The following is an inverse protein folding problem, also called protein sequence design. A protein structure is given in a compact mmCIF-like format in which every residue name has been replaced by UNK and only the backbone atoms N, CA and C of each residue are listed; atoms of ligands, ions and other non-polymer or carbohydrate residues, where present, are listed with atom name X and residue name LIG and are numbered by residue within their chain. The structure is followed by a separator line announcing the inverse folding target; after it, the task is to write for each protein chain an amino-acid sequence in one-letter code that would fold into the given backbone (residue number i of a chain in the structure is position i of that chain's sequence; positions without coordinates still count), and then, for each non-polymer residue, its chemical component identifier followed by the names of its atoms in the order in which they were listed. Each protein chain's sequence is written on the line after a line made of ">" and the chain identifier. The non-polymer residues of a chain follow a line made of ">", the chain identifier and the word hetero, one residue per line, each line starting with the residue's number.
data_IF_598363221700
#
_entry.id   IF_598363221700
#
_cell.length_a   1.000
_cell.length_b   1.000
_cell.length_c   1.000
_cell.angle_alpha   90.00
_cell.angle_beta   90.00
_cell.angle_gamma   90.00
#
_symmetry.space_group_name_H-M   'P 1'
#
loop_
_entity.id
_entity.type
_entity.pdbx_description
1 polymer ?
#
# COMPACT_ATOMS: atom_id res chain seq x y z
N UNK A 1 -4.16 29.30 58.39
CA UNK A 1 -4.56 28.54 57.17
C UNK A 1 -5.51 28.95 56.20
N UNK A 2 -5.33 29.34 55.20
CA UNK A 2 -6.41 29.62 54.07
C UNK A 2 -7.28 31.53 53.76
N UNK A 3 -7.79 31.62 53.16
CA UNK A 3 -8.29 31.04 51.76
C UNK A 3 -8.10 32.20 51.18
N UNK A 4 -7.31 32.56 49.86
CA UNK A 4 -7.40 33.45 48.59
C UNK A 4 -8.84 32.56 47.42
N UNK A 5 -9.74 32.89 48.25
CA UNK A 5 -10.99 32.49 47.47
C UNK A 5 -12.40 33.62 47.46
N UNK A 6 -12.21 35.12 48.15
CA UNK A 6 -13.70 36.15 47.64
C UNK A 6 -13.27 37.18 47.29
N UNK A 7 -12.21 37.25 47.08
CA UNK A 7 -12.25 38.97 45.87
C UNK A 7 -12.12 39.25 44.84
N UNK A 8 -13.08 38.17 44.24
CA UNK A 8 -14.21 38.07 43.00
C UNK A 8 -15.29 38.54 42.46
N UNK A 9 -15.81 39.57 43.49
CA UNK A 9 -17.36 39.88 42.85
C UNK A 9 -17.64 41.32 43.47
N UNK A 10 -17.18 42.14 42.96
CA UNK A 10 -17.62 43.34 43.27
C UNK A 10 -17.36 44.59 42.14
N UNK A 11 -17.31 44.40 40.91
CA UNK A 11 -17.05 44.81 39.39
C UNK A 11 -18.95 45.26 39.66
N UNK A 12 -20.12 44.91 39.76
CA UNK A 12 -20.78 44.75 39.90
C UNK A 12 -21.96 45.88 39.25
N UNK A 13 -21.41 47.57 40.30
CA UNK A 13 -22.41 48.23 40.65
C UNK A 13 -21.75 49.77 40.68
N UNK A 14 -21.00 50.06 39.20
CA UNK A 14 -21.39 51.64 38.72
C UNK A 14 -21.97 51.63 36.95
N UNK A 15 -22.64 50.83 37.01
CA UNK A 15 -24.01 52.16 36.02
C UNK A 15 -25.51 50.94 36.34
N UNK A 16 -26.17 52.05 37.38
CA UNK A 16 -28.23 51.90 37.08
C UNK A 16 -28.29 53.44 36.18
N UNK A 17 -28.74 53.42 35.24
CA UNK A 17 -30.36 53.87 34.74
C UNK A 17 -30.63 55.00 35.01
N UNK A 18 -31.11 56.06 34.12
CA UNK A 18 -32.30 56.73 33.61
C UNK A 18 -32.23 58.07 32.37
N UNK A 19 -33.04 57.57 31.63
CA UNK A 19 -33.29 58.21 30.00
C UNK A 19 -33.84 59.26 29.69
N UNK A 20 -33.69 59.81 28.59
CA UNK A 20 -34.63 61.07 27.82
C UNK A 20 -33.73 61.84 27.12
N UNK A 21 -34.79 61.45 25.47
CA UNK A 21 -34.84 62.30 24.31
C UNK A 21 -33.72 63.55 23.83
N UNK A 22 -33.33 63.42 22.98
CA UNK A 22 -33.70 64.14 21.26
C UNK A 22 -32.11 64.75 20.81
N UNK A 23 -31.74 64.55 19.57
CA UNK A 23 -31.60 65.19 18.18
C UNK A 23 -30.11 66.14 18.37
N UNK A 24 -29.34 65.51 17.43
CA UNK A 24 -28.24 66.32 16.76
C UNK A 24 -27.36 66.72 17.22
N UNK A 25 -25.69 66.26 16.96
CA UNK A 25 -24.83 67.22 16.23
C UNK A 25 -23.39 66.49 15.96
N UNK A 26 -22.80 66.50 14.89
CA UNK A 26 -21.69 65.69 14.06
C UNK A 26 -20.36 66.81 15.76
N UNK A 27 -19.83 66.39 15.92
CA UNK A 27 -18.22 66.22 15.81
C UNK A 27 -16.84 65.45 16.57
N UNK A 28 -16.10 64.89 15.64
CA UNK A 28 -14.81 64.44 16.10
C UNK A 28 -14.59 63.48 17.22
N UNK A 29 -13.83 62.31 17.20
CA UNK A 29 -12.80 61.87 17.49
C UNK A 29 -12.38 60.72 16.39
N UNK A 30 -10.93 60.58 16.94
CA UNK A 30 -9.72 59.57 15.52
C UNK A 30 -10.72 58.23 15.20
N UNK A 31 -10.32 58.45 13.93
CA UNK A 31 -10.71 57.35 12.72
C UNK A 31 -9.40 56.46 13.64
N UNK A 32 -9.53 55.32 14.17
CA UNK A 32 -8.21 54.63 14.12
C UNK A 32 -8.12 53.29 12.63
N UNK A 33 -7.40 53.87 11.77
CA UNK A 33 -7.06 53.62 10.67
C UNK A 33 -6.39 51.98 10.70
N UNK A 34 -7.47 51.01 10.66
CA UNK A 34 -7.15 49.95 10.54
C UNK A 34 -6.14 49.37 9.64
N UNK A 35 -6.06 50.10 8.50
CA UNK A 35 -5.00 50.13 7.27
C UNK A 35 -3.54 50.55 7.80
N UNK A 36 -3.02 51.05 8.84
CA UNK A 36 -1.88 51.69 9.50
C UNK A 36 -1.15 50.68 10.21
N UNK A 37 -2.23 49.72 11.15
CA UNK A 37 -1.95 48.41 11.84
C UNK A 37 -1.44 47.08 10.99
N UNK A 38 -2.45 47.30 10.08
CA UNK A 38 -1.61 45.83 8.71
C UNK A 38 -0.79 46.10 8.31
N UNK A 39 -0.36 47.47 7.84
CA UNK A 39 0.85 47.64 6.91
C UNK A 39 2.10 48.05 7.92
N UNK A 40 1.59 47.83 9.39
CA UNK A 40 3.00 48.03 10.21
C UNK A 40 3.27 46.53 10.28
N UNK A 41 2.09 45.69 10.85
CA UNK A 41 2.08 44.21 10.83
C UNK A 41 3.04 43.61 9.25
N UNK A 42 2.45 44.22 8.29
CA UNK A 42 3.08 43.59 6.91
C UNK A 42 4.76 43.98 6.92
N UNK A 43 5.17 45.26 7.09
CA UNK A 43 6.80 45.38 7.39
C UNK A 43 7.29 44.55 8.35
N UNK A 44 7.07 44.44 9.14
CA UNK A 44 7.56 43.48 10.50
C UNK A 44 7.79 42.33 10.23
N UNK A 45 6.51 41.74 9.30
CA UNK A 45 6.85 39.83 8.86
C UNK A 45 7.79 40.20 7.68
N UNK A 46 7.98 41.01 6.77
CA UNK A 46 9.04 41.11 5.79
C UNK A 46 9.96 41.36 6.66
N UNK A 47 10.45 42.01 7.67
CA UNK A 47 11.74 42.24 8.54
C UNK A 47 12.48 40.58 8.78
N UNK A 48 11.29 40.26 9.66
CA UNK A 48 11.77 38.54 10.09
C UNK A 48 11.99 37.95 8.68
N UNK A 49 11.21 37.94 7.74
CA UNK A 49 11.98 36.79 6.80
C UNK A 49 13.18 37.16 6.43
N UNK A 50 13.53 38.36 6.29
CA UNK A 50 14.90 38.66 6.08
C UNK A 50 16.07 38.35 6.86
N UNK A 51 15.34 38.11 8.47
CA UNK A 51 16.35 38.08 9.19
C UNK A 51 16.42 36.27 8.85
N UNK A 52 15.39 35.64 8.60
CA UNK A 52 15.31 33.65 8.99
C UNK A 52 16.13 33.66 7.38
N UNK A 53 15.75 34.28 6.66
CA UNK A 53 16.99 33.96 5.37
C UNK A 53 18.62 34.19 5.49
N UNK A 54 18.75 35.33 6.17
CA UNK A 54 20.09 35.82 5.96
C UNK A 54 20.89 34.91 7.04
N UNK A 55 20.00 34.70 8.30
CA UNK A 55 20.58 33.92 9.48
C UNK A 55 20.82 32.01 9.57
N UNK A 56 19.31 31.87 9.68
CA UNK A 56 18.65 30.86 9.35
C UNK A 56 18.87 29.71 8.46
N UNK A 57 18.48 30.46 6.87
CA UNK A 57 18.72 29.33 5.66
C UNK A 57 20.22 28.76 5.56
N UNK A 58 21.34 29.57 5.67
CA UNK A 58 22.33 28.72 6.36
C UNK A 58 22.74 27.52 7.02
N UNK A 59 21.74 27.90 7.64
CA UNK A 59 21.99 26.72 8.80
C UNK A 59 21.50 25.43 8.29
N UNK A 60 20.25 25.37 7.49
CA UNK A 60 19.31 24.53 6.97
C UNK A 60 20.09 23.71 6.17
N UNK A 61 21.06 24.70 5.26
CA UNK A 61 21.92 24.06 4.05
C UNK A 61 22.87 23.57 4.04
N UNK A 62 23.56 23.90 6.09
CA UNK A 62 24.98 23.52 6.03
C UNK A 62 25.02 21.86 7.22
N UNK A 63 23.63 21.57 7.57
CA UNK A 63 23.71 19.93 8.15
C UNK A 63 22.78 18.82 6.93
N UNK A 64 23.87 18.32 5.93
CA UNK A 64 23.61 17.24 5.79
C UNK A 64 22.46 16.55 5.29
N UNK A 65 23.06 16.01 3.76
CA UNK A 65 22.46 15.32 2.88
C UNK A 65 20.98 15.70 2.22
N UNK A 66 21.35 16.29 1.16
CA UNK A 66 20.58 16.85 -0.09
C UNK A 66 18.94 17.65 -0.25
N UNK A 67 19.28 18.43 1.48
CA UNK A 67 18.26 19.53 1.11
C UNK A 67 18.29 20.69 2.31
N UNK A 68 17.43 21.79 2.40
CA UNK A 68 17.20 22.36 3.02
C UNK A 68 16.52 22.31 4.47
N UNK A 69 17.08 21.13 5.01
CA UNK A 69 16.83 20.54 6.78
C UNK A 69 17.53 20.71 7.39
N UNK A 70 17.01 20.55 8.96
CA UNK A 70 17.82 20.30 10.01
C UNK A 70 17.41 19.33 10.77
N UNK A 71 18.09 18.57 11.75
CA UNK A 71 17.62 17.71 12.68
C UNK A 71 17.22 18.31 13.83
N UNK A 72 15.84 17.73 13.96
CA UNK A 72 15.44 18.49 15.72
C UNK A 72 16.45 19.11 16.55
N UNK A 73 16.89 17.92 16.64
CA UNK A 73 18.37 17.67 17.91
C UNK A 73 19.37 18.85 17.67
N UNK A 74 19.20 19.19 16.56
CA UNK A 74 20.76 19.79 16.11
C UNK A 74 19.72 21.75 16.09
N UNK A 75 18.74 21.78 15.81
CA UNK A 75 17.45 22.90 15.85
C UNK A 75 17.41 22.98 17.24
N UNK A 76 17.05 22.54 18.17
CA UNK A 76 17.49 22.30 19.65
C UNK A 76 18.63 22.93 20.27
N UNK A 77 19.53 22.72 19.64
CA UNK A 77 21.02 23.44 20.29
C UNK A 77 20.98 24.78 19.44
N UNK A 78 20.83 24.93 18.27
CA UNK A 78 20.58 26.40 17.82
C UNK A 78 19.66 27.35 18.89
N UNK A 79 18.47 26.87 18.98
CA UNK A 79 17.84 27.35 19.88
C UNK A 79 18.11 28.01 21.48
N UNK A 80 18.91 27.01 21.64
CA UNK A 80 19.66 27.27 23.22
C UNK A 80 20.63 28.38 23.13
N UNK A 81 21.12 28.98 21.77
CA UNK A 81 21.64 29.88 21.51
C UNK A 81 21.38 31.21 22.12
N UNK A 82 21.85 32.05 22.93
CA UNK A 82 21.36 33.31 22.65
C UNK A 82 21.00 34.05 21.82
N UNK A 83 22.05 33.98 20.55
CA UNK A 83 22.68 34.92 19.75
C UNK A 83 20.85 34.61 18.89
N UNK A 84 20.90 33.34 18.43
CA UNK A 84 19.52 32.65 17.47
C UNK A 84 18.26 32.92 18.13
N UNK A 85 18.09 32.93 19.47
CA UNK A 85 16.93 32.79 20.23
C UNK A 85 16.93 34.34 20.50
N UNK A 86 17.68 35.27 20.16
CA UNK A 86 16.78 36.74 20.50
C UNK A 86 16.54 37.17 19.40
N UNK A 87 16.95 36.58 17.78
CA UNK A 87 16.28 36.90 16.94
C UNK A 87 15.00 36.33 16.18
N UNK A 88 14.28 35.68 17.16
CA UNK A 88 12.84 35.24 16.85
C UNK A 88 12.02 35.88 18.13
N UNK A 89 10.46 35.47 17.72
CA UNK A 89 9.95 35.76 18.33
C UNK A 89 9.46 35.31 19.54
N UNK A 90 9.51 35.45 21.26
CA UNK A 90 9.90 34.94 22.71
C UNK A 90 8.60 33.56 22.10
N UNK A 91 7.41 33.74 21.77
CA UNK A 91 5.95 33.19 21.63
C UNK A 91 6.49 31.66 20.69
N UNK A 92 7.37 32.34 19.70
CA UNK A 92 7.70 31.45 18.29
C UNK A 92 8.95 30.40 19.11
N UNK A 93 9.68 30.87 19.64
CA UNK A 93 10.74 29.99 20.52
C UNK A 93 10.05 28.27 21.63
N UNK A 94 9.52 29.23 22.32
CA UNK A 94 8.49 28.17 22.94
C UNK A 94 7.90 27.27 22.37
N UNK A 95 7.29 27.31 21.05
CA UNK A 95 6.51 26.59 20.28
C UNK A 95 7.52 25.93 19.22
N UNK A 96 8.61 26.01 18.78
CA UNK A 96 9.92 25.21 17.98
C UNK A 96 10.52 24.32 19.07
N UNK A 97 10.57 24.85 20.33
CA UNK A 97 11.04 23.89 21.68
C UNK A 97 10.36 22.47 21.76
N UNK A 98 9.27 22.83 21.71
CA UNK A 98 8.00 22.05 22.35
C UNK A 98 7.94 21.11 21.23
N UNK A 99 7.97 21.45 19.59
CA UNK A 99 7.88 20.39 18.84
C UNK A 99 9.45 19.94 18.69
N UNK A 100 10.34 20.46 18.76
CA UNK A 100 11.84 19.42 18.76
C UNK A 100 11.97 18.69 19.73
N UNK A 101 11.21 18.63 21.16
CA UNK A 101 11.27 17.80 22.23
C UNK A 101 10.30 17.00 22.30
N UNK A 102 9.23 17.01 20.97
CA UNK A 102 8.38 15.96 20.86
C UNK A 102 9.13 15.10 19.42
N UNK A 103 10.24 15.31 18.73
CA UNK A 103 10.13 15.17 17.47
C UNK A 103 11.70 14.68 17.60
N UNK A 104 12.45 14.78 18.57
CA UNK A 104 14.23 14.36 18.82
C UNK A 104 14.86 13.03 17.57
N UNK A 105 14.15 12.54 17.06
CA UNK A 105 14.41 11.82 16.15
C UNK A 105 14.18 12.08 14.47
N UNK A 106 14.07 13.43 14.62
CA UNK A 106 13.33 13.65 13.30
C UNK A 106 14.04 14.84 12.41
N UNK A 107 13.59 15.13 11.41
CA UNK A 107 14.26 16.88 10.48
C UNK A 107 13.45 17.38 10.23
N UNK A 108 13.45 19.33 9.64
CA UNK A 108 12.38 20.36 9.70
C UNK A 108 12.89 20.98 8.90
N UNK A 109 12.02 21.22 7.76
CA UNK A 109 12.84 21.76 6.20
C UNK A 109 12.61 22.98 6.51
N UNK A 110 13.52 24.06 5.74
CA UNK A 110 13.78 25.36 6.01
C UNK A 110 12.43 26.21 5.50
N UNK A 111 11.47 25.89 4.79
CA UNK A 111 10.08 26.38 4.60
C UNK A 111 9.45 26.21 5.59
N UNK A 112 9.34 24.90 6.38
CA UNK A 112 8.61 24.49 7.35
C UNK A 112 8.91 25.73 8.63
N UNK A 113 10.32 26.26 8.72
CA UNK A 113 10.69 26.57 10.29
C UNK A 113 10.32 27.45 9.92
N UNK A 114 10.31 28.35 8.49
CA UNK A 114 9.43 29.20 8.22
C UNK A 114 8.60 30.17 8.97
N UNK A 115 7.41 29.13 8.08
CA UNK A 115 5.88 28.93 8.51
C UNK A 115 5.00 28.90 9.68
N UNK A 116 6.24 28.12 11.12
CA UNK A 116 6.06 28.23 11.95
C UNK A 116 6.42 29.16 12.69
N UNK A 117 7.32 30.46 12.56
CA UNK A 117 7.95 31.44 12.78
C UNK A 117 6.40 32.65 12.30
N UNK A 118 6.17 32.63 11.05
CA UNK A 118 5.40 33.51 10.54
C UNK A 118 3.81 33.17 10.91
N UNK A 119 3.83 32.02 11.02
CA UNK A 119 2.37 31.86 11.91
C UNK A 119 1.61 31.86 10.42
N UNK A 120 1.35 31.45 9.35
CA UNK A 120 0.55 31.71 8.12
C UNK A 120 0.03 30.61 7.48
N UNK A 121 -0.79 30.16 7.84
CA UNK A 121 -1.38 29.19 6.83
C UNK A 121 -1.09 29.05 5.45
N UNK A 122 -0.87 28.81 4.45
CA UNK A 122 -0.90 28.35 3.19
C UNK A 122 -2.02 28.84 2.31
N UNK A 123 -3.25 28.64 2.60
CA UNK A 123 -4.30 30.08 1.67
C UNK A 123 -3.84 31.60 1.55
N UNK A 124 -2.89 32.10 2.10
CA UNK A 124 -2.65 33.29 2.12
C UNK A 124 -1.25 33.49 1.41
N UNK A 125 -0.96 32.48 0.81
CA UNK A 125 0.47 32.30 -0.09
C UNK A 125 -0.02 32.37 -1.67
N UNK A 126 -1.71 32.17 -2.09
CA UNK A 126 -1.98 32.11 -3.60
C UNK A 126 -2.99 33.19 -3.45
N UNK A 127 -3.94 33.92 -2.63
CA UNK A 127 -4.94 34.76 -2.64
C UNK A 127 -4.24 36.25 -2.46
N UNK A 128 -3.08 36.45 -2.51
CA UNK A 128 -2.46 38.06 -2.77
C UNK A 128 -2.27 38.43 -4.35
N UNK A 129 -3.00 37.54 -4.96
CA UNK A 129 -3.40 37.89 -6.91
C UNK A 129 -5.33 38.28 -6.54
N UNK A 130 -6.16 37.90 -6.11
CA UNK A 130 -7.31 37.83 -6.21
C UNK A 130 -8.43 37.90 -5.01
N UNK A 131 -9.38 39.04 -4.76
CA UNK A 131 -10.51 39.19 -4.49
C UNK A 131 -11.04 38.24 -3.03
N UNK A 132 -11.39 39.56 -2.43
CA UNK A 132 -12.38 39.82 -0.89
C UNK A 132 -13.16 38.67 -0.74
N UNK A 133 -13.69 38.83 0.29
CA UNK A 133 -14.66 38.37 1.08
C UNK A 133 -14.46 36.78 2.38
N UNK A 134 -14.69 37.15 3.42
CA UNK A 134 -15.50 37.46 4.25
C UNK A 134 -15.87 37.13 5.07
N UNK A 135 -15.37 36.37 6.10
CA UNK A 135 -16.17 35.85 7.59
C UNK A 135 -15.56 35.93 8.75
N UNK A 136 -15.76 36.08 9.93
CA UNK A 136 -14.77 36.60 11.30
C UNK A 136 -16.49 35.55 12.48
N UNK A 137 -16.00 34.70 12.66
CA UNK A 137 -15.91 34.01 14.60
C UNK A 137 -15.17 33.50 14.94
N UNK A 138 -15.01 34.15 15.96
CA UNK A 138 -13.53 34.00 16.78
C UNK A 138 -13.60 33.00 17.21
N UNK A 139 -13.02 31.80 16.58
CA UNK A 139 -12.95 30.50 17.88
C UNK A 139 -11.86 30.43 18.55
N UNK A 140 -11.77 30.15 19.71
CA UNK A 140 -10.44 30.36 21.03
C UNK A 140 -9.91 28.71 20.96
N UNK A 141 -9.28 28.87 19.55
CA UNK A 141 -8.18 27.29 19.48
C UNK A 141 -7.08 27.37 18.81
N UNK A 142 -6.08 28.83 18.67
CA UNK A 142 -5.51 28.61 17.77
C UNK A 142 -4.08 27.81 18.14
N UNK A 143 -3.55 27.52 19.67
CA UNK A 143 -2.77 26.41 19.57
C UNK A 143 -2.65 24.98 19.29
N UNK A 144 -3.95 24.74 19.70
CA UNK A 144 -3.78 23.35 18.89
C UNK A 144 -4.11 23.51 17.38
N UNK A 145 -4.30 24.28 16.73
CA UNK A 145 -4.69 24.01 15.67
C UNK A 145 -3.42 23.76 14.88
N UNK A 146 -2.48 24.45 14.99
CA UNK A 146 -0.90 24.92 14.41
C UNK A 146 -0.02 23.75 14.42
N UNK A 147 -0.25 22.72 16.10
CA UNK A 147 -0.17 21.81 16.24
C UNK A 147 -0.63 20.53 15.47
N UNK A 148 -1.32 20.93 15.36
CA UNK A 148 -2.63 19.50 14.73
C UNK A 148 -1.93 19.18 12.94
N UNK A 149 -1.93 20.45 12.73
CA UNK A 149 -1.46 21.19 11.02
C UNK A 149 -0.01 20.84 10.72
N UNK A 150 0.49 21.62 11.92
CA UNK A 150 2.28 20.63 11.42
C UNK A 150 2.21 19.41 11.65
N UNK A 151 1.84 18.89 12.71
CA UNK A 151 1.89 16.88 12.75
C UNK A 151 1.01 16.51 11.97
N UNK A 152 0.08 17.09 11.11
CA UNK A 152 -0.64 16.59 9.87
C UNK A 152 0.49 16.64 8.46
N UNK A 153 0.92 17.90 8.37
CA UNK A 153 1.82 18.14 7.37
C UNK A 153 3.02 17.52 7.39
N UNK A 154 3.70 17.36 8.91
CA UNK A 154 5.36 16.60 8.99
C UNK A 154 4.63 15.33 8.35
N UNK A 155 3.09 14.72 9.26
CA UNK A 155 3.04 13.08 8.88
C UNK A 155 3.15 12.67 7.53
N UNK A 156 2.32 13.77 6.67
CA UNK A 156 2.17 13.62 5.59
C UNK A 156 3.16 14.11 4.79
N UNK A 157 4.15 14.81 4.31
CA UNK A 157 5.34 14.50 4.00
C UNK A 157 6.10 13.15 3.94
N UNK A 158 5.99 13.06 5.20
CA UNK A 158 7.09 11.61 5.48
C UNK A 158 6.29 10.26 5.05
N UNK A 159 4.98 10.33 4.81
CA UNK A 159 4.19 8.85 4.25
C UNK A 159 4.59 9.16 2.40
N UNK A 160 4.97 10.71 2.21
CA UNK A 160 5.07 10.97 1.10
C UNK A 160 6.49 10.63 0.17
N UNK A 161 7.06 10.75 0.95
CA UNK A 161 8.73 10.43 0.81
C UNK A 161 8.99 9.12 1.44
N UNK A 162 8.69 8.64 2.05
CA UNK A 162 8.39 7.01 2.01
C UNK A 162 7.74 6.19 0.61
N UNK A 163 6.76 6.67 0.40
CA UNK A 163 6.23 6.40 -0.85
C UNK A 163 6.96 6.73 -1.91
N UNK A 164 7.54 7.90 -2.41
CA UNK A 164 8.68 8.28 -3.13
C UNK A 164 9.92 7.45 -3.33
N UNK A 165 10.38 6.97 -1.90
CA UNK A 165 11.43 5.87 -1.86
C UNK A 165 10.71 4.75 -2.12
N UNK A 166 9.52 4.05 -1.83
CA UNK A 166 8.79 2.54 -2.24
C UNK A 166 8.89 2.68 -3.20
N UNK A 167 8.96 3.84 -4.79
CA UNK A 167 8.93 3.41 -6.10
C UNK A 167 9.84 3.63 -6.83
N UNK A 168 10.98 3.67 -6.00
CA UNK A 168 11.98 3.34 -6.64
C UNK A 168 12.43 1.96 -6.78
N UNK A 169 12.59 1.49 -7.50
CA UNK A 169 12.69 0.10 -8.12
C UNK A 169 13.70 -0.75 -7.09
N UNK A 170 13.78 -0.66 -6.08
CA UNK A 170 14.62 -1.62 -5.05
C UNK A 170 13.96 -2.04 -3.98
N UNK A 171 13.67 -3.08 -3.72
CA UNK A 171 14.86 -4.62 -4.40
C UNK A 171 13.87 -4.56 -6.37
N UNK A 172 14.36 -4.63 -7.46
CA UNK A 172 14.10 -4.60 -8.78
C UNK A 172 12.66 -6.04 -9.04
N UNK A 173 11.73 -5.84 -9.46
CA UNK A 173 10.95 -7.18 -9.41
C UNK A 173 11.90 -7.99 -10.50
N UNK A 174 12.17 -9.35 -10.08
CA UNK A 174 13.14 -10.40 -11.02
C UNK A 174 12.20 -12.06 -10.99
N UNK A 175 11.79 -12.21 -10.13
CA UNK A 175 11.13 -13.24 -9.66
C UNK A 175 10.12 -13.60 -10.79
N UNK A 176 8.75 -12.39 -10.45
CA UNK A 176 7.39 -12.83 -11.32
C UNK A 176 8.21 -12.49 -12.79
N UNK A 177 8.94 -11.89 -13.49
CA UNK A 177 8.83 -11.45 -14.42
C UNK A 177 10.00 -12.94 -15.51
N UNK A 178 10.84 -13.28 -14.38
CA UNK A 178 11.24 -14.89 -14.92
C UNK A 178 10.50 -15.74 -15.17
N UNK A 179 9.46 -15.69 -13.94
CA UNK A 179 8.60 -16.94 -13.85
C UNK A 179 7.41 -16.84 -15.18
N UNK A 180 6.94 -15.28 -15.35
CA UNK A 180 6.33 -15.44 -16.43
C UNK A 180 7.05 -15.47 -17.82
N UNK A 181 8.43 -15.10 -18.24
CA UNK A 181 9.19 -15.48 -19.16
C UNK A 181 9.49 -16.73 -19.58
N UNK A 182 9.22 -17.71 -18.59
CA UNK A 182 10.24 -19.18 -18.42
C UNK A 182 8.05 -19.69 -19.01
N UNK A 183 6.85 -19.22 -18.64
CA UNK A 183 6.03 -19.61 -19.08
C UNK A 183 5.61 -19.50 -20.51
N UNK A 184 5.81 -18.56 -20.67
CA UNK A 184 5.96 -17.68 -22.20
C UNK A 184 6.58 -18.68 -22.68
N UNK A 185 7.95 -19.06 -22.84
CA UNK A 185 8.98 -19.65 -23.40
C UNK A 185 8.63 -21.47 -23.78
N UNK A 186 7.94 -21.64 -22.77
CA UNK A 186 7.71 -22.92 -22.76
C UNK A 186 6.29 -23.52 -23.48
N UNK A 187 5.04 -22.32 -22.97
CA UNK A 187 3.74 -22.65 -23.91
C UNK A 187 4.81 -22.06 -25.43
N UNK A 188 5.26 -22.04 -25.99
CA UNK A 188 5.94 -21.61 -27.00
C UNK A 188 6.19 -23.15 -27.59
N UNK A 189 7.05 -23.57 -27.16
CA UNK A 189 8.44 -24.43 -27.32
C UNK A 189 7.43 -25.81 -27.37
N UNK A 190 6.27 -25.83 -26.11
CA UNK A 190 5.93 -27.25 -26.70
C UNK A 190 4.35 -26.83 -27.81
N UNK A 191 4.29 -25.63 -28.12
CA UNK A 191 2.91 -25.83 -29.26
C UNK A 191 4.05 -25.61 -30.36
N UNK A 192 4.88 -25.64 -30.23
CA UNK A 192 5.85 -25.71 -32.14
C UNK A 192 6.15 -27.02 -31.70
N UNK A 193 6.17 -28.16 -31.13
CA UNK A 193 6.57 -29.73 -30.86
C UNK A 193 5.10 -30.57 -31.44
N UNK A 194 4.25 -29.65 -31.49
CA UNK A 194 2.81 -30.90 -32.15
C UNK A 194 2.47 -30.12 -33.42
N UNK A 195 2.85 -31.22 -34.29
CA UNK A 195 2.98 -31.29 -35.85
C UNK A 195 1.53 -30.36 -36.14
N UNK A 196 1.17 -29.80 -36.93
CA UNK A 196 0.57 -28.86 -37.67
C UNK A 196 -0.44 -27.94 -36.46
N UNK A 197 0.15 -27.39 -35.24
CA UNK A 197 -0.20 -26.98 -34.30
C UNK A 197 -0.45 -25.40 -34.37
N UNK A 198 -2.03 -24.76 -34.81
CA UNK A 198 -2.29 -23.42 -34.66
C UNK A 198 -2.35 -23.44 -33.21
N UNK A 199 -1.87 -21.97 -32.68
CA UNK A 199 -2.06 -21.45 -31.57
C UNK A 199 -3.87 -21.65 -31.02
N UNK A 200 -3.99 -22.20 -30.39
CA UNK A 200 -5.29 -23.15 -29.84
C UNK A 200 -6.05 -21.74 -29.13
N UNK A 201 -6.92 -21.03 -28.73
CA UNK A 201 -7.13 -20.62 -27.83
C UNK A 201 -7.34 -20.78 -26.13
N UNK A 202 -7.95 -22.64 -26.48
CA UNK A 202 -8.46 -23.32 -25.19
C UNK A 202 -7.89 -24.38 -25.36
N UNK A 203 -7.08 -24.86 -26.38
CA UNK A 203 -6.32 -26.67 -26.24
C UNK A 203 -5.23 -26.53 -27.36
N UNK A 204 -4.44 -25.95 -26.85
CA UNK A 204 -3.07 -25.55 -27.47
C UNK A 204 -1.72 -26.45 -27.39
N UNK A 205 -1.90 -26.87 -26.16
CA UNK A 205 -0.60 -28.03 -25.66
C UNK A 205 -0.91 -28.92 -24.88
N UNK A 206 -0.12 -30.28 -24.64
CA UNK A 206 -0.49 -31.33 -26.04
C UNK A 206 -0.96 -31.73 -25.87
N UNK A 207 -1.71 -33.06 -26.95
CA UNK A 207 -2.74 -34.01 -27.44
C UNK A 207 -1.98 -35.63 -27.02
N UNK A 208 -0.84 -35.72 -26.05
CA UNK A 208 -0.03 -36.59 -25.57
C UNK A 208 0.07 -36.54 -24.00
N UNK A 209 -1.70 -36.52 -23.46
CA UNK A 209 -1.47 -36.15 -22.12
C UNK A 209 -0.53 -37.22 -21.06
N UNK A 210 -0.61 -38.68 -20.95
CA UNK A 210 0.41 -39.30 -20.33
C UNK A 210 1.59 -39.06 -20.28
N UNK A 211 2.21 -38.28 -21.23
CA UNK A 211 3.72 -38.12 -21.26
C UNK A 211 4.35 -37.24 -20.92
N UNK A 212 3.43 -36.20 -20.73
CA UNK A 212 4.38 -34.85 -20.31
C UNK A 212 4.98 -34.84 -18.67
N UNK A 213 6.10 -34.52 -19.01
CA UNK A 213 7.15 -34.78 -17.14
C UNK A 213 6.88 -33.87 -16.26
N UNK A 214 6.28 -32.63 -16.53
CA UNK A 214 6.18 -31.47 -15.87
C UNK A 214 4.47 -31.45 -15.44
N UNK A 215 3.38 -31.88 -16.57
CA UNK A 215 2.16 -32.07 -15.35
C UNK A 215 1.97 -32.62 -14.51
N UNK A 216 0.92 -32.47 -13.90
CA UNK A 216 0.57 -33.39 -12.37
C UNK A 216 -0.54 -33.69 -13.16
N UNK A 217 -0.54 -35.20 -12.89
CA UNK A 217 -0.96 -36.38 -13.20
C UNK A 217 -1.24 -37.58 -12.08
N UNK A 218 -2.57 -37.97 -12.11
CA UNK A 218 -3.05 -38.72 -10.32
C UNK A 218 -2.39 -39.98 -10.60
N UNK A 219 -2.44 -40.83 -11.86
CA UNK A 219 -1.36 -41.96 -11.73
C UNK A 219 0.13 -42.09 -11.49
N UNK A 220 0.74 -40.89 -11.43
CA UNK A 220 2.10 -40.53 -10.88
C UNK A 220 2.28 -39.90 -9.52
N UNK A 221 1.07 -39.69 -8.76
CA UNK A 221 1.36 -38.88 -7.74
C UNK A 221 2.50 -39.13 -6.86
N UNK A 222 3.34 -40.05 -7.07
CA UNK A 222 4.59 -40.83 -6.13
C UNK A 222 5.75 -39.27 -7.11
N UNK A 223 5.25 -38.63 -7.47
CA UNK A 223 7.03 -37.81 -8.44
C UNK A 223 6.66 -36.44 -8.19
N UNK A 224 6.89 -36.67 -6.87
CA UNK A 224 6.77 -34.66 -6.15
C UNK A 224 6.97 -33.91 -6.75
N UNK A 225 8.23 -33.98 -8.06
CA UNK A 225 7.93 -32.17 -8.55
C UNK A 225 6.99 -32.18 -9.53
N UNK A 226 6.31 -32.70 -9.86
CA UNK A 226 4.66 -32.50 -10.81
C UNK A 226 3.88 -31.45 -9.79
N UNK A 227 3.65 -31.91 -8.10
CA UNK A 227 3.52 -30.74 -7.48
C UNK A 227 3.40 -29.00 -8.03
N UNK A 228 5.15 -29.02 -8.32
CA UNK A 228 5.61 -27.99 -8.42
C UNK A 228 5.44 -27.07 -9.85
N UNK A 229 5.88 -28.13 -10.87
CA UNK A 229 6.27 -28.10 -12.14
C UNK A 229 4.98 -27.61 -13.30
N UNK A 230 4.08 -28.17 -12.93
CA UNK A 230 2.42 -28.01 -13.60
C UNK A 230 2.43 -26.79 -13.76
N UNK A 231 3.05 -25.74 -13.00
CA UNK A 231 2.91 -24.13 -12.89
C UNK A 231 3.23 -24.01 -14.10
N UNK A 232 4.41 -24.85 -14.77
CA UNK A 232 4.86 -23.74 -16.07
C UNK A 232 4.48 -24.48 -17.01
N UNK A 233 3.77 -25.19 -17.41
CA UNK A 233 3.09 -25.55 -18.44
C UNK A 233 1.57 -24.84 -18.76
N UNK A 234 0.78 -24.44 -20.09
CA UNK A 234 -0.80 -24.48 -19.79
C UNK A 234 -1.46 -24.73 -20.89
N UNK A 235 -2.43 -25.05 -20.73
CA UNK A 235 -3.69 -25.76 -21.79
C UNK A 235 -3.72 -24.82 -22.87
N UNK A 236 -3.88 -23.74 -22.74
CA UNK A 236 -4.35 -22.75 -23.95
C UNK A 236 -3.64 -21.23 -23.71
N UNK A 237 -3.46 -20.42 -24.64
CA UNK A 237 -2.53 -19.30 -24.72
C UNK A 237 -3.94 -18.68 -24.13
N UNK A 238 -5.12 -18.68 -24.02
CA UNK A 238 -5.85 -17.51 -22.82
C UNK A 238 -5.46 -17.76 -21.56
N UNK A 239 -5.25 -19.39 -20.84
CA UNK A 239 -5.04 -19.17 -19.99
C UNK A 239 -3.57 -19.21 -19.58
N UNK A 240 -2.90 -18.96 -20.16
CA UNK A 240 -1.33 -17.93 -20.11
C UNK A 240 -1.76 -16.43 -20.10
N UNK A 241 -2.25 -15.71 -21.10
CA UNK A 241 -2.39 -14.47 -21.13
C UNK A 241 -3.19 -13.92 -19.37
N UNK A 242 -3.95 -14.57 -19.03
CA UNK A 242 -4.90 -14.39 -17.78
C UNK A 242 -3.82 -14.29 -16.61
N UNK A 243 -2.77 -15.55 -16.78
CA UNK A 243 -2.24 -15.86 -16.12
C UNK A 243 -0.64 -15.11 -15.97
N UNK A 244 -0.44 -14.51 -17.03
CA UNK A 244 0.58 -13.56 -17.14
C UNK A 244 0.35 -12.01 -16.90
N UNK A 245 -1.16 -11.68 -17.51
CA UNK A 245 -1.64 -10.60 -16.33
C UNK A 245 -2.07 -10.34 -15.02
N UNK A 246 -2.28 -11.46 -14.40
CA UNK A 246 -2.28 -11.32 -13.10
C UNK A 246 -0.53 -11.20 -12.48
N UNK A 247 -0.10 -11.88 -12.77
CA UNK A 247 1.69 -12.00 -12.65
C UNK A 247 1.93 -10.49 -12.86
N UNK A 248 2.15 -9.72 -13.79
CA UNK A 248 2.46 -8.73 -13.96
C UNK A 248 1.45 -7.31 -13.58
N UNK A 249 0.32 -7.46 -13.43
CA UNK A 249 -0.80 -6.31 -12.92
C UNK A 249 -1.08 -6.49 -11.40
N UNK A 250 -0.38 -7.72 -10.84
CA UNK A 250 -0.58 -7.66 -9.60
C UNK A 250 1.26 -8.62 -8.38
N UNK A 251 1.76 -9.61 -9.58
CA UNK A 251 2.27 -10.28 -8.32
C UNK A 251 3.70 -8.74 -8.98
N UNK A 252 3.87 -8.52 -9.65
CA UNK A 252 5.59 -7.59 -9.86
C UNK A 252 5.01 -5.88 -8.94
N UNK A 253 3.84 -5.48 -8.68
CA UNK A 253 3.62 -4.13 -7.72
C UNK A 253 3.85 -5.25 -6.71
N UNK A 254 3.60 -6.23 -6.11
CA UNK A 254 3.48 -6.81 -4.93
C UNK A 254 5.01 -7.28 -4.36
N UNK A 255 5.62 -7.52 -5.88
CA UNK A 255 7.24 -8.00 -5.26
C UNK A 255 8.04 -6.45 -5.21
N UNK A 256 7.65 -5.54 -5.86
CA UNK A 256 8.17 -4.17 -5.33
C UNK A 256 7.91 -3.49 -4.18
N UNK A 257 6.77 -3.94 -3.51
CA UNK A 257 6.45 -3.29 -2.32
C UNK A 257 6.55 -4.30 -1.06
N UNK A 258 6.66 -6.08 -1.43
CA UNK A 258 7.00 -6.42 0.10
C UNK A 258 8.35 -7.33 -0.23
N UNK A 259 8.94 -7.08 -1.41
CA UNK A 259 10.30 -7.82 -1.53
C UNK A 259 10.06 -8.98 -2.47
N UNK A 260 10.83 -9.28 -3.41
CA UNK A 260 10.55 -10.60 -3.75
C UNK A 260 10.71 -11.73 -3.34
N UNK A 261 11.55 -12.30 -2.33
CA UNK A 261 11.52 -13.55 -1.14
C UNK A 261 10.17 -13.72 -0.99
N UNK A 262 9.30 -12.59 -0.08
CA UNK A 262 8.18 -13.17 0.37
C UNK A 262 6.92 -13.45 -0.96
N UNK A 263 6.55 -12.59 -1.94
CA UNK A 263 6.01 -13.03 -2.83
C UNK A 263 5.97 -14.32 -3.58
N UNK A 264 7.45 -14.18 -4.03
CA UNK A 264 8.14 -15.58 -4.44
C UNK A 264 7.36 -16.92 -3.46
N UNK A 265 7.76 -16.96 -2.08
CA UNK A 265 7.04 -18.12 -0.97
C UNK A 265 5.23 -17.88 -1.07
N UNK A 266 4.54 -16.83 -1.19
CA UNK A 266 3.36 -16.65 -1.58
C UNK A 266 2.61 -17.52 -2.95
N UNK A 267 3.91 -17.20 -4.04
CA UNK A 267 3.52 -17.52 -4.80
C UNK A 267 3.85 -19.10 -5.27
N UNK A 268 4.93 -19.80 -4.73
CA UNK A 268 4.90 -21.42 -4.76
C UNK A 268 4.12 -22.32 -3.69
N UNK A 269 3.98 -21.59 -2.14
CA UNK A 269 3.09 -22.42 -1.59
C UNK A 269 1.60 -22.42 -2.43
N UNK A 270 1.11 -21.13 -3.30
CA UNK A 270 -0.20 -21.06 -4.02
C UNK A 270 -0.22 -22.56 -4.61
N UNK A 271 0.74 -22.46 -5.85
CA UNK A 271 1.21 -23.51 -6.58
C UNK A 271 1.14 -24.89 -5.46
N UNK A 272 2.09 -25.16 -4.99
CA UNK A 272 1.78 -26.43 -4.28
C UNK A 272 0.21 -26.43 -4.01
N UNK A 273 -0.37 -25.74 -3.04
CA UNK A 273 -2.09 -25.83 -2.38
C UNK A 273 -2.46 -26.29 -3.20
N UNK A 274 -2.70 -25.69 -4.98
CA UNK A 274 -3.70 -26.04 -6.09
C UNK A 274 -3.15 -26.89 -6.51
N UNK A 275 -2.06 -27.96 -6.52
CA UNK A 275 -1.98 -28.79 -7.27
C UNK A 275 -2.13 -30.25 -5.73
N UNK A 276 -1.89 -29.91 -4.69
CA UNK A 276 -2.53 -30.54 -3.68
C UNK A 276 -3.74 -30.67 -3.30
N UNK A 277 -4.63 -29.23 -3.27
CA UNK A 277 -5.84 -29.44 -3.38
C UNK A 277 -6.71 -30.57 -4.43
N UNK A 278 -6.20 -30.33 -6.14
CA UNK A 278 -6.56 -31.36 -6.96
C UNK A 278 -6.47 -32.49 -6.66
N UNK A 279 -5.55 -32.82 -5.71
CA UNK A 279 -4.76 -34.22 -5.59
C UNK A 279 -5.88 -34.81 -4.40
N UNK A 280 -6.46 -34.28 -3.65
CA UNK A 280 -7.23 -34.62 -2.31
C UNK A 280 -8.91 -34.64 -3.02
N UNK A 281 -9.14 -33.33 -3.49
CA UNK A 281 -10.81 -32.93 -4.68
C UNK A 281 -10.98 -33.43 -5.55
N UNK A 282 -10.46 -33.72 -6.44
CA UNK A 282 -10.41 -34.23 -7.71
C UNK A 282 -9.51 -34.68 -8.82
N UNK A 283 -9.68 -36.15 -7.39
CA UNK A 283 -8.47 -36.92 -7.99
C UNK A 283 -8.26 -37.63 -9.25
N UNK A 284 -8.70 -37.51 -9.97
CA UNK A 284 -9.40 -38.09 -11.36
C UNK A 284 -8.92 -37.22 -12.59
N UNK A 285 -8.69 -35.93 -12.46
CA UNK A 285 -7.70 -35.17 -13.00
C UNK A 285 -6.86 -34.34 -13.30
N UNK A 286 -5.99 -34.66 -14.18
CA UNK A 286 -4.84 -33.91 -14.16
C UNK A 286 -4.94 -32.47 -14.10
N UNK A 287 -3.68 -31.66 -13.95
CA UNK A 287 -3.86 -30.27 -13.65
C UNK A 287 -2.37 -29.87 -14.43
N UNK A 288 -2.67 -28.52 -15.19
CA UNK A 288 -1.38 -28.17 -16.14
C UNK A 288 -1.88 -25.97 -15.68
N UNK A 289 -0.92 -25.51 -15.42
CA UNK A 289 -1.43 -23.84 -15.64
C UNK A 289 -0.33 -22.98 -14.36
N UNK A 290 -0.31 -22.01 -14.46
CA UNK A 290 0.86 -21.48 -13.24
C UNK A 290 -0.47 -20.37 -12.76
N UNK A 291 -1.78 -20.94 -12.59
CA UNK A 291 -3.18 -20.16 -12.03
C UNK A 291 -2.81 -20.49 -10.29
N UNK A 292 -2.18 -22.20 -10.04
CA UNK A 292 -2.60 -22.07 -8.19
C UNK A 292 -1.90 -20.71 -7.35
N UNK A 293 -0.27 -20.67 -8.70
CA UNK A 293 0.14 -19.25 -7.93
C UNK A 293 -0.37 -18.30 -7.90
N UNK A 294 -1.29 -17.43 -9.45
CA UNK A 294 -1.35 -16.60 -9.90
C UNK A 294 -2.76 -16.06 -8.49
N UNK A 295 -3.60 -17.42 -8.22
CA UNK A 295 -4.36 -16.79 -7.64
C UNK A 295 -4.30 -17.01 -5.73
N UNK A 296 -3.02 -17.16 -5.43
CA UNK A 296 -2.81 -17.01 -4.22
C UNK A 296 -2.09 -15.55 -4.31
N UNK A 297 -1.49 -15.14 -5.35
CA UNK A 297 -1.62 -13.64 -5.34
C UNK A 297 -2.30 -12.05 -5.40
N UNK A 298 -3.29 -13.36 -5.92
CA UNK A 298 -4.64 -12.60 -6.07
C UNK A 298 -5.45 -12.14 -4.13
N UNK A 299 -5.26 -13.79 -3.57
CA UNK A 299 -6.04 -14.00 -2.50
C UNK A 299 -4.90 -13.33 -1.43
N UNK A 300 -3.89 -13.18 -0.91
CA UNK A 300 -2.76 -12.17 -0.50
C UNK A 300 -2.88 -11.07 -1.06
N UNK A 301 -3.40 -10.42 -2.20
CA UNK A 301 -3.53 -9.15 -2.20
C UNK A 301 -4.84 -8.73 -1.62
N UNK A 302 -6.43 -9.48 -1.85
CA UNK A 302 -7.17 -9.38 -1.76
C UNK A 302 -7.28 -8.84 -0.12
N UNK A 303 -6.74 -9.66 0.68
CA UNK A 303 -6.71 -9.60 2.34
C UNK A 303 -5.44 -8.39 2.68
N UNK A 304 -4.54 -8.58 1.94
CA UNK A 304 -3.75 -7.11 2.11
C UNK A 304 -4.22 -5.80 1.96
N UNK A 305 -5.13 -6.07 0.91
CA UNK A 305 -6.17 -4.81 0.80
C UNK A 305 -6.88 -4.58 2.14
N UNK A 306 -7.67 -5.75 2.33
CA UNK A 306 -8.85 -5.49 3.57
C UNK A 306 -8.15 -5.02 4.97
N UNK A 307 -6.98 -5.41 5.11
CA UNK A 307 -5.91 -5.13 6.40
C UNK A 307 -5.81 -3.66 6.80
N UNK A 308 -5.29 -3.04 5.44
CA UNK A 308 -4.99 -2.17 5.40
C UNK A 308 -5.98 -0.88 4.83
N UNK A 309 -7.25 -1.11 4.78
CA UNK A 309 -8.31 -0.57 4.49
C UNK A 309 -8.65 0.59 4.75
N UNK A 310 -8.35 1.13 6.55
CA UNK A 310 -8.59 2.21 7.10
C UNK A 310 -7.65 3.48 6.89
N UNK A 311 -6.37 2.50 6.59
CA UNK A 311 -5.36 3.75 6.30
C UNK A 311 -5.28 4.15 5.00
N UNK A 312 -5.50 3.58 3.97
CA UNK A 312 -5.74 3.83 2.22
C UNK A 312 -7.06 4.61 1.84
N UNK A 313 -8.09 4.65 2.67
CA UNK A 313 -9.21 5.59 2.73
C UNK A 313 -8.68 6.72 3.35
N UNK A 314 -7.97 6.83 3.94
CA UNK A 314 -7.94 8.31 4.95
C UNK A 314 -6.75 8.76 4.15
N UNK A 315 -6.12 8.67 3.10
CA UNK A 315 -5.30 10.05 2.32
C UNK A 315 -5.57 10.55 1.06
N UNK A 316 -6.57 11.69 1.96
CA UNK A 316 -7.15 12.51 1.16
C UNK A 316 -6.33 13.53 -0.17
N UNK A 317 -4.72 13.11 -0.43
CA UNK A 317 -3.76 13.41 -0.88
C UNK A 317 -3.70 13.36 -2.33
N UNK A 318 -4.46 12.35 -2.98
CA UNK A 318 -4.71 11.91 -4.49
C UNK A 318 -5.59 12.47 -5.11
N UNK A 319 -4.54 13.13 -6.20
CA UNK A 319 -5.56 14.40 -7.63
C UNK A 319 -7.01 13.28 -7.94
N UNK A 320 -7.86 14.25 -7.71
CA UNK A 320 -9.33 13.40 -7.70
C UNK A 320 -9.33 12.47 -9.04
N UNK A 321 -8.75 12.66 -9.97
CA UNK A 321 -8.77 11.80 -10.84
C UNK A 321 -8.13 10.29 -10.84
N UNK A 322 -7.06 10.35 -10.44
CA UNK A 322 -5.66 9.18 -10.15
C UNK A 322 -6.45 8.38 -9.42
N UNK A 323 -7.09 8.94 -7.87
CA UNK A 323 -7.17 8.49 -6.75
C UNK A 323 -9.11 7.83 -7.17
N UNK A 324 -9.67 7.68 -8.33
CA UNK A 324 -11.08 7.00 -8.63
C UNK A 324 -10.37 5.81 -9.16
N UNK A 325 -9.35 5.71 -10.05
CA UNK A 325 -9.21 4.18 -10.57
C UNK A 325 -7.98 3.71 -9.71
N UNK A 326 -7.33 4.42 -8.81
CA UNK A 326 -6.49 3.53 -7.77
C UNK A 326 -7.51 3.22 -6.57
N UNK A 327 -8.79 3.73 -6.82
CA UNK A 327 -9.82 3.69 -5.36
C UNK A 327 -9.58 2.06 -4.73
N UNK A 328 -9.12 2.26 -3.43
CA UNK A 328 -9.81 0.61 -2.24
C UNK A 328 -11.27 0.19 -2.98
N UNK A 329 -12.58 0.47 -3.23
CA UNK A 329 -13.36 -0.47 -3.78
C UNK A 329 -13.10 -0.91 -5.39
N UNK A 330 -12.39 0.17 -5.93
CA UNK A 330 -12.64 0.17 -7.69
C UNK A 330 -11.82 -1.54 -7.57
N UNK A 331 -10.28 -1.32 -7.08
CA UNK A 331 -9.37 -2.29 -6.87
C UNK A 331 -9.69 -3.45 -6.41
N UNK A 332 -10.69 -3.60 -5.67
CA UNK A 332 -11.53 -4.69 -5.10
C UNK A 332 -12.33 -5.19 -6.34
N UNK A 333 -12.97 -4.54 -6.79
CA UNK A 333 -14.31 -5.14 -7.72
C UNK A 333 -13.15 -5.75 -9.14
N UNK A 334 -11.99 -5.09 -9.20
CA UNK A 334 -11.43 -5.58 -10.71
C UNK A 334 -10.74 -6.79 -10.53
N UNK A 335 -9.96 -7.05 -9.39
CA UNK A 335 -9.37 -7.78 -8.65
C UNK A 335 -10.92 -9.02 -8.47
N UNK A 336 -12.00 -8.96 -8.15
CA UNK A 336 -13.03 -9.83 -8.18
C UNK A 336 -13.53 -10.17 -9.31
N UNK A 337 -13.67 -9.17 -10.33
CA UNK A 337 -13.90 -9.70 -11.70
C UNK A 337 -12.68 -10.40 -12.22
N UNK A 338 -12.10 -9.85 -12.46
CA UNK A 338 -10.17 -10.84 -12.56
C UNK A 338 -10.70 -12.15 -12.10
N UNK A 339 -10.82 -12.77 -10.97
CA UNK A 339 -11.50 -14.07 -10.53
C UNK A 339 -12.05 -14.54 -10.95
N UNK A 340 -13.18 -14.30 -10.80
CA UNK A 340 -14.84 -14.64 -11.35
C UNK A 340 -14.41 -14.89 -12.69
N UNK A 341 -14.10 -14.33 -13.72
CA UNK A 341 -13.89 -14.22 -15.38
C UNK A 341 -13.14 -15.86 -15.47
N UNK A 342 -11.92 -16.39 -15.17
CA UNK A 342 -11.12 -17.17 -14.58
C UNK A 342 -11.76 -18.19 -14.45
N UNK A 343 -12.40 -18.41 -12.71
CA UNK A 343 -13.32 -19.32 -12.37
C UNK A 343 -14.19 -20.22 -13.36
N UNK A 344 -15.11 -18.86 -13.80
CA UNK A 344 -16.31 -19.24 -15.19
C UNK A 344 -15.47 -19.69 -16.26
N UNK A 345 -14.31 -19.35 -17.14
CA UNK A 345 -13.73 -19.95 -17.75
C UNK A 345 -12.99 -21.49 -17.43
N UNK A 346 -12.66 -21.88 -16.13
CA UNK A 346 -12.44 -22.99 -15.71
C UNK A 346 -13.67 -24.20 -15.46
N UNK A 347 -14.91 -23.61 -15.24
CA UNK A 347 -16.06 -23.86 -14.70
C UNK A 347 -16.42 -24.32 -16.24
N UNK A 348 -16.82 -23.09 -17.40
CA UNK A 348 -17.33 -23.41 -18.58
C UNK A 348 -16.39 -24.28 -19.80
N UNK A 349 -14.81 -24.72 -19.48
CA UNK A 349 -14.43 -25.35 -19.79
C UNK A 349 -14.31 -27.22 -19.20
N UNK A 350 -14.59 -27.56 -18.35
CA UNK A 350 -14.70 -28.19 -17.40
C UNK A 350 -16.04 -29.09 -18.03
N UNK A 351 -17.17 -28.40 -18.18
CA UNK A 351 -18.63 -29.02 -18.21
C UNK A 351 -19.43 -28.62 -19.40
N UNK A 352 -19.03 -27.38 -19.79
CA UNK A 352 -19.84 -27.08 -21.37
C UNK A 352 -18.49 -26.97 -22.37
N UNK A 353 -17.15 -27.76 -23.18
CA UNK A 353 -16.97 -28.11 -23.84
C UNK A 353 -16.55 -29.70 -23.73
N UNK A 354 -17.13 -30.52 -24.09
CA UNK A 354 -16.78 -32.46 -24.32
C UNK A 354 -15.64 -32.60 -25.20
N UNK A 355 -15.38 -31.58 -25.99
CA UNK A 355 -14.22 -31.70 -27.38
C UNK A 355 -12.71 -31.46 -26.51
N UNK A 356 -12.63 -31.17 -25.16
CA UNK A 356 -11.71 -30.69 -24.87
C UNK A 356 -10.56 -31.72 -24.11
N UNK A 357 -9.71 -31.88 -24.55
CA UNK A 357 -8.42 -33.54 -24.61
C UNK A 357 -8.63 -33.15 -22.90
N UNK A 358 -8.29 -32.00 -22.15
CA UNK A 358 -7.62 -32.07 -20.67
C UNK A 358 -8.76 -30.91 -20.38
N UNK A 359 -9.34 -31.60 -18.90
CA UNK A 359 -10.39 -31.19 -18.09
C UNK A 359 -9.23 -30.76 -16.68
N UNK A 360 -9.65 -29.47 -16.79
CA UNK A 360 -8.92 -28.57 -16.00
C UNK A 360 -9.37 -28.73 -14.71
N UNK A 361 -8.55 -28.99 -13.26
CA UNK A 361 -8.84 -28.81 -12.10
C UNK A 361 -9.54 -27.56 -11.38
N UNK A 362 -10.56 -27.37 -10.98
CA UNK A 362 -11.17 -26.17 -10.33
C UNK A 362 -11.00 -26.04 -8.92
N UNK A 363 -10.19 -26.92 -8.40
CA UNK A 363 -9.76 -27.06 -6.77
C UNK A 363 -7.98 -26.65 -6.86
N UNK A 364 -7.84 -26.66 -8.02
CA UNK A 364 -6.13 -26.02 -8.40
C UNK A 364 -6.38 -24.33 -7.76
N UNK A 365 -7.13 -23.61 -8.69
CA UNK A 365 -7.68 -22.19 -8.00
C UNK A 365 -7.96 -21.95 -6.90
N UNK A 366 -9.07 -22.94 -6.40
CA UNK A 366 -9.60 -22.58 -4.76
C UNK A 366 -8.12 -22.91 -4.00
N UNK A 367 -7.42 -23.33 -3.99
CA UNK A 367 -6.64 -24.20 -3.32
C UNK A 367 -5.21 -22.86 -2.98
N UNK A 368 -4.95 -22.56 -4.16
CA UNK A 368 -4.17 -21.45 -4.59
C UNK A 368 -4.39 -20.31 -3.58
N UNK A 369 -5.66 -19.62 -3.87
CA UNK A 369 -6.80 -18.77 -3.46
C UNK A 369 -6.74 -18.35 -2.22
N UNK A 370 -7.01 -19.91 -1.42
CA UNK A 370 -6.97 -20.12 0.30
C UNK A 370 -5.73 -20.14 0.55
N UNK A 371 -4.55 -20.17 -0.07
CA UNK A 371 -3.11 -20.37 0.57
C UNK A 371 -2.67 -18.68 0.74
N UNK A 372 -3.25 -17.69 -0.24
CA UNK A 372 -2.99 -16.61 -0.62
C UNK A 372 -3.97 -15.65 0.67
N UNK A 373 -4.93 -16.45 0.86
CA UNK A 373 -5.21 -16.07 2.35
C UNK A 373 -4.87 -16.31 3.54
N UNK A 374 -3.82 -17.20 3.77
CA UNK A 374 -3.54 -17.24 4.61
C UNK A 374 -2.17 -17.05 4.99
N UNK A 375 -1.30 -16.66 3.93
CA UNK A 375 -0.10 -16.59 3.93
C UNK A 375 0.11 -14.82 3.99
N UNK A 376 -1.04 -14.43 3.45
CA UNK A 376 -0.95 -12.71 2.93
C UNK A 376 -0.67 -12.36 4.26
N UNK A 377 -1.25 -12.20 5.10
CA UNK A 377 -0.82 -11.61 6.45
C UNK A 377 0.20 -11.92 7.16
N UNK A 378 0.46 -13.05 6.89
CA UNK A 378 2.45 -13.96 7.53
C UNK A 378 3.11 -12.84 6.30
N UNK A 379 3.14 -12.98 5.50
CA UNK A 379 4.58 -12.64 4.57
C UNK A 379 3.99 -11.06 3.26
N UNK A 380 2.77 -10.74 3.31
CA UNK A 380 2.66 -9.47 2.44
C UNK A 380 2.43 -8.06 3.37
N UNK A 381 3.16 -8.23 4.53
CA UNK A 381 3.10 -7.13 5.14
C UNK A 381 4.00 -5.86 4.99
N UNK A 382 3.67 -4.45 5.37
CA UNK A 382 5.10 -3.76 4.88
C UNK A 382 5.41 -3.13 6.21
N UNK A 383 6.91 -3.58 6.26
CA UNK A 383 7.64 -3.37 7.73
C UNK A 383 7.86 -2.09 7.90
N UNK A 384 7.86 -0.89 7.20
CA UNK A 384 7.86 0.63 6.99
C UNK A 384 6.65 1.13 7.97
N UNK A 385 5.54 0.47 7.42
CA UNK A 385 3.62 1.56 7.79
C UNK A 385 3.85 0.47 9.09
N UNK A 386 4.22 -0.54 9.70
CA UNK A 386 3.89 -1.16 10.92
C UNK A 386 4.77 -2.21 11.68
N UNK A 387 5.72 -1.66 12.00
CA UNK A 387 6.93 -1.94 12.68
C UNK A 387 6.74 -2.54 13.87
N UNK A 388 5.16 -2.46 14.82
CA UNK A 388 4.56 -3.02 15.92
C UNK A 388 4.31 -4.47 15.41
N UNK A 389 3.60 -4.27 14.52
CA UNK A 389 3.14 -5.55 13.52
C UNK A 389 4.34 -6.80 13.27
N UNK A 390 5.11 -6.72 13.36
CA UNK A 390 5.89 -7.62 12.78
C UNK A 390 6.42 -8.91 13.69
N UNK A 391 5.84 -8.45 15.04
CA UNK A 391 5.72 -9.13 15.91
C UNK A 391 4.44 -10.68 15.91
N UNK A 392 3.82 -10.40 14.85
CA UNK A 392 2.90 -11.89 14.26
C UNK A 392 3.83 -12.22 13.51
N UNK A 393 4.60 -12.98 13.82
CA UNK A 393 5.23 -13.79 13.12
C UNK A 393 5.05 -14.62 11.71
N UNK A 394 4.23 -14.40 11.43
CA UNK A 394 3.68 -15.71 10.57
C UNK A 394 3.42 -16.80 10.85
N UNK A 395 4.30 -17.08 12.04
CA UNK A 395 4.80 -19.02 12.02
C UNK A 395 3.54 -19.60 12.51
N UNK A 396 2.64 -19.22 13.18
CA UNK A 396 1.13 -19.82 13.39
C UNK A 396 0.43 -19.98 11.91
N UNK A 397 0.75 -19.37 11.07
CA UNK A 397 0.27 -19.45 9.21
C UNK A 397 0.75 -20.55 8.57
N UNK A 398 2.27 -20.26 8.97
CA UNK A 398 3.76 -21.38 8.40
C UNK A 398 3.02 -22.62 8.56
N UNK A 399 2.96 -23.07 10.03
CA UNK A 399 2.42 -24.26 10.90
C UNK A 399 1.10 -25.12 10.47
N UNK A 400 0.41 -23.74 10.05
CA UNK A 400 -0.95 -24.34 9.88
C UNK A 400 -0.35 -24.69 8.11
N UNK A 401 -0.61 -24.02 7.05
CA UNK A 401 -0.03 -25.21 5.57
C UNK A 401 1.14 -25.58 6.32
N UNK A 402 1.89 -26.18 6.52
CA UNK A 402 2.63 -27.44 6.91
C UNK A 402 1.69 -28.47 7.39
N UNK A 403 0.79 -28.48 8.34
CA UNK A 403 -0.39 -29.12 9.15
C UNK A 403 -1.24 -29.64 8.28
N UNK A 404 -1.38 -28.62 7.06
CA UNK A 404 -2.65 -28.29 5.54
C UNK A 404 -1.49 -30.19 4.96
N UNK A 405 -0.69 -29.16 4.33
CA UNK A 405 0.23 -30.25 3.72
C UNK A 405 0.70 -31.26 4.18
N UNK A 406 1.09 -31.53 5.40
CA UNK A 406 1.45 -33.00 5.98
C UNK A 406 -0.17 -33.77 6.32
N UNK A 407 -1.07 -33.13 6.34
CA UNK A 407 -2.45 -34.44 6.37
C UNK A 407 -3.08 -34.68 5.05
N UNK A 408 -2.46 -33.82 3.80
CA UNK A 408 -2.72 -34.36 2.40
C UNK A 408 -1.95 -35.11 1.84
N UNK A 409 -0.71 -35.26 2.29
CA UNK A 409 0.57 -36.00 2.29
C UNK A 409 0.16 -37.69 2.99
N UNK A 410 -0.60 -37.64 3.95
CA UNK A 410 -1.02 -38.95 4.66
C UNK A 410 -2.13 -39.17 4.37
N UNK A 411 -3.01 -38.27 3.61
CA UNK A 411 -4.15 -38.64 2.96
C UNK A 411 -3.63 -39.07 1.38
N UNK A 412 -2.94 -38.74 0.53
CA UNK A 412 -2.48 -38.98 -0.65
C UNK A 412 -1.59 -40.79 -0.35
N UNK A 413 -1.21 -41.14 0.77
CA UNK A 413 -0.37 -42.04 0.79
C UNK A 413 -1.86 -43.31 1.40
N UNK A 414 -2.39 -42.94 2.60
CA UNK A 414 -3.64 -43.77 3.40
C UNK A 414 -5.28 -43.91 2.13
N UNK A 415 -5.40 -43.19 1.40
CA UNK A 415 -6.68 -43.08 0.80
C UNK A 415 -6.04 -44.36 -0.49
N UNK A 416 -7.17 -45.09 -1.09
CA UNK A 416 -7.21 -46.26 -1.78
C UNK A 416 -7.66 -46.15 -3.01
N UNK A 417 -8.59 -45.09 -3.20
CA UNK A 417 -9.37 -44.87 -4.15
C UNK A 417 -8.93 -43.94 -5.47
N UNK A 418 -7.71 -43.70 -5.64
CA UNK A 418 -6.54 -43.48 -6.22
C UNK A 418 -7.05 -44.23 -7.91
N UNK A 419 -6.41 -43.60 -9.29
CA UNK A 419 -6.22 -44.46 -10.38
C UNK A 419 -4.77 -45.66 -10.28
N UNK A 420 -4.86 -46.59 -10.93
CA UNK A 420 -4.12 -47.07 -10.80
C UNK A 420 -2.50 -46.13 -11.05
N UNK A 421 -1.42 -46.51 -10.41
CA UNK A 421 -0.05 -46.06 -10.42
C UNK A 421 0.39 -46.67 -11.83
N UNK A 422 0.78 -45.76 -12.95
CA UNK A 422 1.00 -46.10 -14.16
C UNK A 422 3.00 -45.52 -13.91
N UNK A 423 3.80 -46.90 -14.50
CA UNK A 423 5.34 -46.03 -14.22
C UNK A 423 5.63 -46.68 -15.64
N UNK A 424 4.84 -46.81 -16.64
CA UNK A 424 5.57 -46.99 -18.08
C UNK A 424 6.41 -45.53 -18.29
N UNK A 425 7.95 -46.13 -18.76
CA UNK A 425 8.81 -44.96 -19.27
C UNK A 425 8.22 -44.21 -20.31
N UNK A 426 8.35 -42.89 -20.22
CA UNK A 426 8.26 -41.85 -21.12
C UNK A 426 8.87 -42.31 -22.48
N UNK A 427 9.59 -43.20 -22.76
CA UNK A 427 10.00 -43.30 -23.82
C UNK A 427 9.98 -44.51 -24.60
N UNK A 428 8.82 -45.08 -24.01
CA UNK A 428 7.91 -46.48 -24.46
C UNK A 428 6.53 -45.77 -24.77
N UNK A 429 6.12 -45.03 -25.13
CA UNK A 429 4.75 -44.25 -25.15
C UNK A 429 5.15 -43.43 -26.62
N UNK A 430 5.62 -44.26 -27.73
CA UNK A 430 5.08 -43.96 -29.42
C UNK A 430 4.22 -44.62 -29.89
N UNK A 431 3.08 -43.91 -29.87
CA UNK A 431 1.55 -44.15 -30.65
C UNK A 431 0.81 -45.36 -30.25
N UNK A 432 -0.17 -44.93 -29.22
CA UNK A 432 -1.39 -45.26 -28.61
C UNK A 432 -2.67 -44.11 -28.36
N UNK A 433 -2.99 -43.68 -29.24
CA UNK A 433 -4.38 -42.87 -29.54
C UNK A 433 -4.72 -42.18 -29.03
#
# INVERSE_FOLDING_TARGET
>A
MMRWREMLMDYGQMYGEEGGKARSSRSGSSFFSVDGDLLAKRTADLELRRTLETHFRPLFQRFVYGGEKIACHDLRRVLRDPEFRSMLPPDKVHELVDVTDFNMGRSIKYDEFVRIILGHTADDLYSDLGSSEGDSRPEPTCLSNTYRVVCRNTAQQNLLEERAEKYRCLPPPFVMIIITVVQIIMYFWYAAEVDGASVEALDGVPSNSSNNSLMYLPTRRREVWRFFSYSLLHQGIIDLLLTVLIQICVGVPLEMTYSWWRVTLVYIVGVMMGSIGQSVFDRYVGLVGGAGGAYALLGGHMIALFENRKMLNTDETEGRKMHMLCSLPIRFIVLTVILVVQVFLAVYRRWLMDEISLKIGICAHVGGFIAGLIMGPAFLKDPNLMPWRLGSSGILDFFLVLAVVGASIIFNIVYSDYPPEDFTPLSEFQGAF
#
